data_IF_322746467264
#
_entry.id   IF_322746467264
#
_cell.length_a   1.000
_cell.length_b   1.000
_cell.length_c   1.000
_cell.angle_alpha   90.00
_cell.angle_beta   90.00
_cell.angle_gamma   90.00
#
_symmetry.space_group_name_H-M   'P 1'
#
loop_
_entity.id
_entity.type
_entity.pdbx_description
1 polymer ?
#
# COMPACT_ATOMS: atom_id res chain seq x y z
N UNK A 1 19.77 12.28 27.61
CA UNK A 1 21.02 12.44 26.26
C UNK A 1 20.89 12.15 25.10
N UNK A 2 19.93 12.66 24.25
CA UNK A 2 19.20 12.39 23.60
C UNK A 2 19.41 13.45 21.91
N UNK A 3 20.61 13.52 21.07
CA UNK A 3 20.56 14.07 19.57
C UNK A 3 20.73 15.76 20.11
N UNK A 4 21.44 16.11 20.65
CA UNK A 4 22.25 17.37 20.11
C UNK A 4 22.47 17.27 18.65
N UNK A 5 22.16 16.59 17.61
CA UNK A 5 22.73 16.30 16.42
C UNK A 5 21.69 17.32 15.49
N UNK A 6 20.40 18.05 15.52
CA UNK A 6 19.93 19.07 14.61
C UNK A 6 20.98 19.93 14.31
N UNK A 7 22.00 20.34 14.89
CA UNK A 7 23.11 21.80 14.10
C UNK A 7 24.21 20.68 13.24
N UNK A 8 24.87 19.59 14.13
CA UNK A 8 25.57 18.77 12.89
C UNK A 8 25.58 18.92 11.34
N UNK A 9 27.05 19.68 10.59
CA UNK A 9 27.09 19.63 9.55
C UNK A 9 26.46 18.51 8.73
N UNK A 10 27.38 17.44 9.29
CA UNK A 10 27.58 16.20 8.48
C UNK A 10 26.42 15.29 8.21
N UNK A 11 24.89 16.15 8.42
CA UNK A 11 23.83 15.60 8.63
C UNK A 11 23.49 16.52 7.73
N UNK A 12 23.86 17.63 7.18
CA UNK A 12 23.04 18.48 6.21
C UNK A 12 22.59 18.29 4.81
N UNK A 13 23.33 17.28 4.39
CA UNK A 13 23.78 16.81 2.73
C UNK A 13 23.25 15.08 2.66
N UNK A 14 22.84 14.19 3.73
CA UNK A 14 22.26 13.18 3.25
C UNK A 14 20.94 12.74 3.18
N UNK A 15 20.91 11.82 2.24
CA UNK A 15 19.11 11.15 2.37
C UNK A 15 18.38 10.77 3.53
N UNK A 16 17.16 11.17 3.36
CA UNK A 16 16.56 10.62 4.57
C UNK A 16 17.07 8.68 4.80
N UNK A 17 17.03 8.77 3.69
CA UNK A 17 17.72 6.75 3.94
C UNK A 17 18.82 6.94 4.74
N UNK A 18 20.20 7.90 4.29
CA UNK A 18 21.31 7.58 4.87
C UNK A 18 21.11 8.20 6.65
N UNK A 19 20.16 9.13 6.75
CA UNK A 19 19.69 9.66 8.06
C UNK A 19 19.80 8.90 8.55
N UNK A 20 18.35 7.83 8.56
CA UNK A 20 17.49 6.92 9.13
C UNK A 20 19.05 5.66 9.38
N UNK A 21 19.61 5.28 8.40
CA UNK A 21 21.02 4.43 9.04
C UNK A 21 22.12 4.77 10.12
N UNK A 22 22.14 5.98 9.62
CA UNK A 22 23.59 6.55 10.95
C UNK A 22 22.90 6.56 11.95
N UNK A 23 21.05 6.79 12.07
CA UNK A 23 20.63 7.03 13.32
C UNK A 23 20.42 5.08 14.43
N UNK A 24 19.92 4.73 13.03
CA UNK A 24 20.22 2.94 13.68
C UNK A 24 21.48 2.93 13.98
N UNK A 25 22.74 2.46 13.08
CA UNK A 25 23.87 2.67 13.55
C UNK A 25 24.14 3.09 15.02
N UNK A 26 23.75 4.58 15.30
CA UNK A 26 24.49 5.07 16.58
C UNK A 26 23.59 4.59 17.80
N UNK A 27 21.88 4.32 17.61
CA UNK A 27 21.71 3.64 18.90
C UNK A 27 21.79 2.11 18.94
N UNK A 28 21.99 1.29 17.72
CA UNK A 28 22.42 0.06 18.37
C UNK A 28 24.04 0.10 18.49
N UNK A 29 24.98 1.06 18.20
CA UNK A 29 26.12 1.26 18.86
C UNK A 29 26.52 1.90 20.21
N UNK A 30 25.61 1.50 20.69
CA UNK A 30 25.48 2.75 22.02
C UNK A 30 25.47 0.93 23.05
N UNK A 31 27.01 1.44 23.85
CA UNK A 31 27.12 -0.14 24.86
C UNK A 31 26.19 -0.70 25.60
N UNK A 32 25.79 -1.26 24.91
CA UNK A 32 24.46 -2.16 25.61
C UNK A 32 24.72 -3.16 26.69
N UNK A 33 24.03 -2.21 27.82
CA UNK A 33 24.39 -3.51 29.07
C UNK A 33 23.28 -4.65 28.49
N UNK A 34 23.09 -5.61 29.65
CA UNK A 34 22.62 -7.25 29.24
C UNK A 34 21.08 -6.60 29.17
N UNK A 35 20.56 -5.90 29.43
CA UNK A 35 19.31 -5.41 29.47
C UNK A 35 18.77 -4.44 27.96
N UNK A 36 20.04 -4.11 27.51
CA UNK A 36 19.49 -3.04 25.70
C UNK A 36 20.12 -3.61 24.70
N UNK A 37 20.73 -4.92 25.41
CA UNK A 37 20.83 -5.96 23.84
C UNK A 37 19.50 -6.65 23.37
N UNK A 38 18.39 -6.48 24.19
CA UNK A 38 16.63 -6.84 23.85
C UNK A 38 16.30 -5.97 23.18
N UNK A 39 16.68 -4.84 23.16
CA UNK A 39 16.39 -3.62 22.51
C UNK A 39 16.93 -3.47 21.37
N UNK A 40 18.06 -3.56 20.82
CA UNK A 40 18.74 -3.68 19.74
C UNK A 40 17.79 -4.42 18.51
N UNK A 41 17.94 -3.10 17.42
CA UNK A 41 16.82 -3.00 16.49
C UNK A 41 17.33 -3.80 15.14
N UNK A 42 16.67 -4.93 15.07
CA UNK A 42 17.11 -5.70 13.68
C UNK A 42 17.41 -5.02 12.38
N UNK A 43 18.31 -5.46 11.40
CA UNK A 43 17.91 -4.87 9.59
C UNK A 43 16.89 -4.99 9.20
N UNK A 44 15.95 -5.68 9.56
CA UNK A 44 14.40 -6.28 9.00
C UNK A 44 13.21 -5.00 9.65
N UNK A 45 13.91 -4.64 10.98
CA UNK A 45 12.87 -3.59 11.57
C UNK A 45 13.40 -2.27 10.68
N UNK A 46 14.73 -2.02 10.65
CA UNK A 46 15.18 -0.86 9.77
C UNK A 46 14.73 -0.63 8.32
N UNK A 47 14.36 -2.28 7.87
CA UNK A 47 13.69 -1.67 6.63
C UNK A 47 12.79 -1.64 6.42
N UNK A 48 11.36 -1.94 7.81
CA UNK A 48 10.07 -1.92 7.91
C UNK A 48 10.28 -0.31 7.84
N UNK A 49 11.11 0.23 8.86
CA UNK A 49 11.01 2.09 9.05
C UNK A 49 11.56 2.57 7.79
N UNK A 50 12.39 2.30 6.77
CA UNK A 50 12.14 2.60 5.50
C UNK A 50 11.57 2.64 4.52
N UNK A 51 10.80 1.47 4.65
CA UNK A 51 9.85 1.76 4.05
C UNK A 51 8.61 2.45 4.29
N UNK A 52 8.44 2.81 5.23
CA UNK A 52 6.93 3.45 6.24
C UNK A 52 7.60 5.05 6.07
N UNK A 53 8.89 5.27 6.07
CA UNK A 53 8.82 6.71 6.24
C UNK A 53 9.38 7.61 4.87
N UNK A 54 10.21 6.62 4.26
CA UNK A 54 10.81 7.08 2.74
C UNK A 54 9.73 6.38 1.35
N UNK A 55 9.42 5.26 1.63
CA UNK A 55 8.74 4.27 0.76
C UNK A 55 7.16 5.42 0.64
N UNK A 56 6.72 5.30 1.88
CA UNK A 56 5.39 6.03 1.53
C UNK A 56 4.65 7.10 1.59
N UNK A 57 4.22 7.76 0.62
CA UNK A 57 3.74 9.69 0.61
C UNK A 57 3.00 9.82 1.94
N UNK A 58 3.27 11.42 2.36
CA UNK A 58 2.49 11.87 3.94
C UNK A 58 1.31 11.48 3.77
N UNK A 59 0.44 11.24 2.65
CA UNK A 59 -1.12 10.95 2.50
C UNK A 59 -1.48 9.38 2.76
N UNK A 60 -0.72 8.80 2.37
CA UNK A 60 -0.29 7.00 3.17
C UNK A 60 -0.19 6.53 4.15
N UNK A 61 1.26 7.67 5.40
CA UNK A 61 1.34 7.63 6.23
C UNK A 61 0.03 8.07 7.18
N UNK A 62 -0.97 9.16 6.98
CA UNK A 62 -1.54 9.71 7.25
C UNK A 62 -2.65 8.35 7.61
N UNK A 63 -2.84 7.80 6.69
CA UNK A 63 -3.90 6.87 6.34
C UNK A 63 -3.72 5.76 7.15
N UNK A 64 -2.42 5.02 7.31
CA UNK A 64 -2.03 4.24 8.38
C UNK A 64 -2.28 4.48 9.84
N UNK A 65 -1.77 5.64 9.93
CA UNK A 65 -1.84 6.55 11.28
C UNK A 65 -2.86 6.37 11.93
N UNK A 66 -4.02 6.88 11.36
CA UNK A 66 -5.27 7.25 11.43
C UNK A 66 -6.16 5.86 11.88
N UNK A 67 -5.86 5.02 11.15
CA UNK A 67 -5.18 3.39 11.62
C UNK A 67 -5.48 3.05 13.30
N UNK A 68 -3.77 3.18 12.92
CA UNK A 68 -3.57 3.12 14.30
C UNK A 68 -3.73 3.96 15.35
N UNK A 69 -3.88 4.77 15.39
CA UNK A 69 -4.75 5.78 16.45
C UNK A 69 -5.98 5.47 17.09
N UNK A 70 -6.83 4.63 16.39
CA UNK A 70 -8.12 3.55 16.88
C UNK A 70 -8.17 2.22 17.29
N UNK A 71 -6.53 1.40 16.88
CA UNK A 71 -6.73 0.21 16.94
C UNK A 71 -5.02 -0.32 17.28
N UNK A 72 -5.00 -1.22 18.42
CA UNK A 72 -4.02 -1.99 19.39
C UNK A 72 -3.64 -2.24 18.03
N UNK A 73 -1.58 -2.71 18.09
CA UNK A 73 -1.20 -3.06 16.81
C UNK A 73 -1.54 -4.81 16.66
N UNK A 74 -1.90 -5.28 17.39
CA UNK A 74 -2.13 -6.95 17.48
C UNK A 74 -3.33 -7.21 17.01
N UNK A 75 -4.47 -6.01 16.88
CA UNK A 75 -6.04 -6.02 16.37
C UNK A 75 -5.97 -5.10 15.42
N UNK A 76 -4.97 -4.36 14.82
CA UNK A 76 -5.29 -3.53 13.36
C UNK A 76 -4.75 -4.31 12.20
N UNK A 77 -5.12 -4.12 10.76
CA UNK A 77 -5.13 -4.34 9.10
C UNK A 77 -3.45 -4.66 9.26
N UNK A 78 -2.45 -4.05 9.93
CA UNK A 78 -0.90 -4.41 10.05
C UNK A 78 -0.37 -5.48 10.57
N UNK A 79 0.56 -5.52 10.37
CA UNK A 79 1.63 -6.17 10.55
C UNK A 79 2.85 -6.18 9.87
N UNK A 80 3.90 -6.55 10.67
CA UNK A 80 5.40 -5.70 10.41
C UNK A 80 5.42 -6.90 8.50
N UNK A 81 5.43 -7.41 8.54
CA UNK A 81 5.91 -8.62 7.36
C UNK A 81 5.36 -7.43 5.90
N UNK A 82 4.17 -7.36 6.10
CA UNK A 82 3.12 -6.40 5.38
C UNK A 82 3.73 -5.32 4.65
N UNK A 83 4.19 -4.26 6.03
CA UNK A 83 5.08 -2.94 6.02
C UNK A 83 6.29 -3.31 5.44
N UNK A 84 7.18 -4.73 5.88
CA UNK A 84 8.24 -5.02 4.92
C UNK A 84 8.43 -4.43 3.88
N UNK A 85 7.37 -4.95 3.37
CA UNK A 85 7.32 -5.64 1.69
C UNK A 85 7.46 -4.04 0.88
N UNK A 86 8.31 -4.34 0.06
CA UNK A 86 9.00 -3.30 -0.88
C UNK A 86 7.97 -2.70 -1.75
N UNK A 87 7.21 -4.00 -2.28
CA UNK A 87 5.61 -3.83 -3.30
C UNK A 87 5.02 -2.51 -3.38
N UNK A 88 4.53 -1.84 -1.84
CA UNK A 88 3.60 -1.07 -2.18
C UNK A 88 4.39 0.43 -1.90
N UNK A 89 5.78 0.54 -2.12
CA UNK A 89 6.77 1.77 -2.31
C UNK A 89 6.41 2.67 -3.47
N UNK A 90 6.52 3.64 -3.13
CA UNK A 90 6.70 4.66 -4.23
C UNK A 90 7.65 4.63 -5.15
N UNK A 91 7.19 4.37 -6.51
CA UNK A 91 8.16 4.19 -7.74
C UNK A 91 8.77 2.53 -7.31
N UNK A 92 7.94 1.58 -6.86
CA UNK A 92 8.28 0.17 -7.03
C UNK A 92 7.81 -0.34 -7.95
N UNK A 93 8.04 -1.26 -9.06
CA UNK A 93 7.44 -1.92 -10.27
C UNK A 93 7.94 -3.47 -10.14
N UNK A 94 6.73 -4.44 -10.75
CA UNK A 94 7.15 -6.14 -10.64
C UNK A 94 8.14 -6.19 -11.53
N UNK A 95 9.45 -7.05 -11.18
CA UNK A 95 10.34 -7.37 -12.26
C UNK A 95 10.30 -8.33 -13.37
N UNK A 96 10.80 -7.97 -14.46
CA UNK A 96 10.88 -9.02 -15.70
C UNK A 96 9.49 -8.70 -16.56
N UNK A 97 8.42 -7.45 -16.43
CA UNK A 97 7.67 -6.81 -17.36
C UNK A 97 8.01 -6.19 -18.30
N UNK A 98 7.61 -6.35 -19.38
CA UNK A 98 7.65 -4.87 -20.60
C UNK A 98 7.64 -3.71 -20.23
N UNK A 99 8.06 -3.21 -20.68
CA UNK A 99 8.55 -1.40 -20.24
C UNK A 99 6.79 -0.72 -20.02
N UNK A 100 5.79 -1.14 -20.61
CA UNK A 100 4.57 -0.35 -20.88
C UNK A 100 4.18 -0.98 -19.73
N UNK A 101 3.97 -2.20 -19.12
CA UNK A 101 3.24 -2.69 -17.83
C UNK A 101 4.05 -2.17 -16.59
N UNK A 102 5.76 -1.88 -16.72
CA UNK A 102 6.28 -1.58 -16.10
C UNK A 102 5.62 -0.15 -15.36
N UNK A 103 5.75 0.84 -16.15
CA UNK A 103 5.03 1.64 -16.37
C UNK A 103 3.95 1.63 -15.18
N UNK A 104 2.87 1.33 -16.10
CA UNK A 104 1.26 0.79 -15.41
C UNK A 104 1.32 0.17 -14.03
N UNK A 105 2.17 -0.53 -13.94
CA UNK A 105 1.95 -1.06 -12.41
C UNK A 105 3.41 -0.30 -11.14
N UNK A 106 3.64 0.55 -12.04
CA UNK A 106 5.05 1.05 -11.00
C UNK A 106 4.12 2.11 -9.79
N UNK A 107 4.05 1.95 -8.79
CA UNK A 107 3.36 2.47 -7.30
C UNK A 107 3.55 4.08 -7.38
N UNK A 108 2.75 4.99 -7.59
CA UNK A 108 2.91 6.54 -7.24
C UNK A 108 2.21 7.04 -6.24
N UNK A 109 2.47 8.22 -5.65
CA UNK A 109 1.72 8.47 -4.49
C UNK A 109 0.36 8.60 -4.43
N UNK A 110 -0.63 8.67 -5.20
CA UNK A 110 -1.73 8.69 -5.01
C UNK A 110 -2.72 7.41 -5.05
N UNK A 111 -1.89 6.23 -6.41
CA UNK A 111 -2.24 4.93 -6.64
C UNK A 111 -1.85 3.97 -4.71
N UNK A 112 -0.73 4.77 -4.07
CA UNK A 112 -0.50 4.17 -3.30
C UNK A 112 -1.50 4.73 -1.69
N UNK A 113 -2.17 5.65 -1.82
CA UNK A 113 -2.98 6.19 -0.77
C UNK A 113 -4.27 5.67 -0.70
N UNK A 114 -4.82 5.33 -2.50
CA UNK A 114 -5.64 4.79 -2.36
C UNK A 114 -5.68 2.99 -2.38
N UNK A 115 -4.77 2.37 -2.51
CA UNK A 115 -4.53 1.05 -1.93
C UNK A 115 -4.67 1.36 -0.45
N UNK A 116 -4.35 1.86 0.33
CA UNK A 116 -4.38 2.10 1.96
C UNK A 116 -5.93 2.08 2.31
N UNK A 117 -6.26 3.13 1.81
CA UNK A 117 -7.50 3.24 1.56
C UNK A 117 -8.83 1.88 1.39
N UNK A 118 -8.31 1.23 0.22
CA UNK A 118 -8.88 0.05 -0.35
C UNK A 118 -8.69 -0.82 1.07
N UNK A 119 -7.73 -1.24 1.67
CA UNK A 119 -7.08 -2.20 2.59
C UNK A 119 -7.33 -1.69 3.91
N UNK A 120 -7.77 -0.80 4.57
CA UNK A 120 -8.62 -0.15 5.46
C UNK A 120 -10.07 -0.51 5.79
N UNK A 121 -10.41 0.19 4.43
CA UNK A 121 -11.96 -0.80 4.34
C UNK A 121 -12.53 -1.96 4.33
N UNK A 122 -11.21 -2.92 3.32
CA UNK A 122 -11.41 -4.32 3.32
C UNK A 122 -11.77 -4.97 4.93
N UNK A 123 -9.98 -4.08 5.65
CA UNK A 123 -9.95 -5.12 6.69
C UNK A 123 -11.38 -4.73 7.97
N UNK A 124 -11.72 -3.55 7.99
CA UNK A 124 -12.99 -3.02 8.90
C UNK A 124 -14.02 -3.42 8.66
N UNK A 125 -14.90 -3.85 7.29
CA UNK A 125 -15.59 -4.59 7.17
C UNK A 125 -15.93 -6.16 7.34
N UNK A 126 -14.23 -7.32 7.39
CA UNK A 126 -14.15 -7.79 7.63
C UNK A 126 -14.28 -8.13 9.17
N UNK A 127 -13.53 -7.18 10.01
CA UNK A 127 -13.20 -7.24 10.99
C UNK A 127 -14.95 -7.13 11.81
N UNK A 128 -15.54 -6.44 11.91
CA UNK A 128 -16.79 -5.81 12.10
C UNK A 128 -17.80 -7.23 12.57
N UNK A 129 -17.46 -8.44 11.71
CA UNK A 129 -18.00 -9.96 11.69
C UNK A 129 -17.16 -10.23 13.13
N UNK A 130 -15.92 -10.16 13.38
CA UNK A 130 -14.55 -10.92 13.52
C UNK A 130 -14.18 -10.14 15.19
N UNK A 131 -14.21 -11.77 15.89
CA UNK A 131 -14.11 -11.08 17.73
C UNK A 131 -12.39 -10.89 17.30
N UNK A 132 -12.07 -9.57 18.25
CA UNK A 132 -11.00 -9.25 18.44
C UNK A 132 -9.70 -9.65 18.22
N UNK A 133 -9.60 -11.05 18.99
CA UNK A 133 -8.69 -11.75 19.01
C UNK A 133 -8.44 -12.95 18.00
N UNK A 134 -9.49 -12.77 17.17
CA UNK A 134 -9.37 -13.61 15.60
C UNK A 134 -8.83 -12.50 14.31
N UNK A 135 -8.95 -11.49 14.50
CA UNK A 135 -8.43 -9.85 13.82
C UNK A 135 -7.12 -10.51 13.17
N UNK A 136 -6.50 -10.85 13.84
CA UNK A 136 -4.76 -11.10 12.87
C UNK A 136 -5.39 -12.15 11.76
N UNK A 137 -6.46 -12.94 11.78
CA UNK A 137 -6.43 -14.54 10.80
C UNK A 137 -7.02 -13.67 9.91
N UNK A 138 -7.42 -12.55 9.74
CA UNK A 138 -8.38 -12.18 8.55
C UNK A 138 -7.23 -10.97 8.19
N UNK A 139 -6.31 -10.84 8.32
CA UNK A 139 -5.07 -9.67 7.74
C UNK A 139 -4.73 -10.41 5.95
N UNK A 140 -4.35 -9.78 5.30
CA UNK A 140 -3.40 -10.45 4.05
C UNK A 140 -2.13 -11.32 4.88
N UNK A 141 -2.21 -12.03 3.70
CA UNK A 141 -0.46 -12.63 4.10
C UNK A 141 0.55 -11.70 2.76
N UNK A 142 1.25 -11.99 2.67
CA UNK A 142 2.88 -11.72 2.22
C UNK A 142 1.88 -11.29 0.25
N UNK A 143 1.73 -12.33 0.02
CA UNK A 143 1.40 -12.71 -1.72
C UNK A 143 0.50 -11.92 -1.98
N UNK A 144 -0.92 -11.97 -0.67
CA UNK A 144 -2.23 -11.24 -1.42
C UNK A 144 -2.08 -9.74 -1.11
N UNK A 145 -1.42 -9.42 -0.24
CA UNK A 145 -1.11 -8.24 -0.21
C UNK A 145 -0.10 -7.22 -1.56
N UNK A 146 0.66 -8.20 -1.59
CA UNK A 146 1.46 -7.50 -3.29
C UNK A 146 0.55 -7.77 -4.25
N UNK A 147 -0.08 -8.30 -4.74
CA UNK A 147 -1.14 -8.83 -5.65
C UNK A 147 -2.31 -7.45 -5.53
N UNK A 148 -2.64 -7.55 -3.98
CA UNK A 148 -3.31 -6.44 -4.36
C UNK A 148 -3.01 -4.68 -4.70
N UNK A 149 -1.45 -4.76 -4.11
CA UNK A 149 -1.01 -3.54 -5.00
C UNK A 149 -1.22 -3.83 -6.20
N UNK A 150 -0.55 -4.43 -6.78
CA UNK A 150 -1.09 -4.58 -8.39
C UNK A 150 -2.32 -4.24 -8.66
N UNK A 151 -3.66 -5.16 -8.47
CA UNK A 151 -4.72 -4.37 -9.09
C UNK A 151 -5.18 -3.14 -8.79
N UNK A 152 -4.62 -2.32 -7.50
CA UNK A 152 -4.53 -0.73 -7.51
C UNK A 152 -4.05 -0.26 -7.88
N UNK A 153 -2.85 -0.80 -8.91
CA UNK A 153 -2.24 0.20 -9.64
C UNK A 153 -2.87 0.18 -11.26
N UNK A 154 -3.02 -1.41 -11.38
CA UNK A 154 -4.21 -1.06 -12.95
C UNK A 154 -5.33 -0.66 -13.19
N UNK A 155 -6.37 -0.93 -11.29
CA UNK A 155 -7.65 -0.01 -11.06
C UNK A 155 -7.16 1.84 -10.96
N UNK A 156 -6.10 2.04 -10.89
CA UNK A 156 -6.35 3.52 -10.58
C UNK A 156 -5.61 4.07 -12.25
N UNK A 157 -4.30 3.18 -13.01
CA UNK A 157 -4.35 3.65 -14.33
C UNK A 157 -5.50 3.84 -15.23
N UNK A 158 -6.21 2.35 -14.89
CA UNK A 158 -7.62 2.75 -15.84
C UNK A 158 -8.24 3.57 -15.53
N UNK A 159 -8.64 4.12 -14.59
CA UNK A 159 -9.38 5.28 -13.80
C UNK A 159 -8.66 6.53 -14.37
N UNK A 160 -7.71 6.54 -14.42
CA UNK A 160 -6.75 7.95 -14.63
C UNK A 160 -6.98 7.91 -16.69
N UNK A 161 -7.13 7.19 -16.90
CA UNK A 161 -6.95 6.81 -18.40
C UNK A 161 -8.77 7.16 -19.10
N UNK A 162 -9.48 6.76 -17.86
CA UNK A 162 -11.30 7.13 -18.11
C UNK A 162 -11.34 8.56 -17.95
N UNK A 163 -10.75 8.77 -17.01
CA UNK A 163 -10.84 10.71 -16.61
C UNK A 163 -10.36 11.42 -17.64
N UNK A 164 -8.94 11.51 -18.72
CA UNK A 164 -8.64 11.45 -19.89
C UNK A 164 -9.26 11.36 -21.05
N UNK A 165 -10.08 10.19 -21.27
CA UNK A 165 -11.40 10.18 -22.37
C UNK A 165 -12.62 9.81 -21.76
N UNK A 166 -13.08 11.20 -21.61
CA UNK A 166 -14.65 10.93 -21.63
C UNK A 166 -15.59 10.38 -22.74
N UNK A 167 -14.86 10.21 -23.74
CA UNK A 167 -15.43 9.95 -24.89
C UNK A 167 -16.06 8.50 -25.39
N UNK A 168 -15.26 7.58 -24.57
CA UNK A 168 -15.23 5.80 -24.53
C UNK A 168 -14.95 5.43 -22.93
N UNK A 169 -16.28 5.42 -22.50
CA UNK A 169 -15.85 4.63 -21.17
C UNK A 169 -15.94 2.83 -20.99
N UNK A 170 -16.44 2.45 -22.51
CA UNK A 170 -16.19 0.88 -23.04
C UNK A 170 -15.15 0.55 -23.16
N UNK A 171 -14.19 1.06 -23.88
CA UNK A 171 -12.72 0.88 -23.73
C UNK A 171 -12.02 0.52 -22.68
N UNK A 172 -12.13 1.51 -21.58
CA UNK A 172 -11.57 1.58 -20.63
C UNK A 172 -11.78 0.22 -19.66
N UNK A 173 -13.24 0.06 -19.72
CA UNK A 173 -13.20 -1.29 -18.87
C UNK A 173 -13.02 -2.03 -19.92
N UNK A 174 -13.06 -2.85 -20.76
CA UNK A 174 -12.29 -3.55 -22.05
C UNK A 174 -11.15 -3.73 -21.23
N UNK A 175 -10.39 -2.69 -21.10
CA UNK A 175 -8.79 -2.47 -21.06
C UNK A 175 -9.07 -3.12 -19.68
N UNK A 176 -9.30 -2.59 -18.49
CA UNK A 176 -8.64 -3.16 -17.24
C UNK A 176 -9.20 -4.63 -17.23
N UNK A 177 -10.30 -5.26 -18.38
CA UNK A 177 -10.96 -6.23 -18.36
C UNK A 177 -9.68 -7.30 -18.58
N UNK A 178 -8.87 -7.45 -19.86
CA UNK A 178 -7.70 -7.35 -20.25
C UNK A 178 -6.37 -7.45 -19.24
N UNK A 179 -6.33 -6.55 -18.50
CA UNK A 179 -5.19 -6.78 -17.86
C UNK A 179 -5.42 -7.72 -16.92
N UNK A 180 -7.01 -7.52 -16.43
CA UNK A 180 -6.98 -8.55 -14.95
C UNK A 180 -7.52 -10.09 -15.56
N UNK A 181 -7.51 -9.71 -16.99
CA UNK A 181 -7.77 -11.63 -17.38
C UNK A 181 -6.56 -11.87 -17.85
N UNK A 182 -5.22 -11.58 -17.99
CA UNK A 182 -3.89 -11.38 -18.08
C UNK A 182 -3.07 -11.59 -16.97
N UNK A 183 -3.98 -10.85 -16.15
CA UNK A 183 -2.94 -11.11 -14.80
C UNK A 183 -3.51 -12.62 -14.01
N UNK A 184 -4.44 -12.87 -14.20
CA UNK A 184 -5.74 -13.78 -13.53
C UNK A 184 -5.06 -15.11 -13.94
N UNK A 185 -5.07 -15.30 -15.67
CA UNK A 185 -5.15 -16.59 -16.29
C UNK A 185 -2.90 -17.41 -15.65
N UNK A 186 -2.30 -16.27 -14.74
CA UNK A 186 -1.34 -16.79 -14.51
C UNK A 186 -1.61 -17.23 -12.81
N UNK A 187 -2.79 -16.87 -12.32
CA UNK A 187 -3.26 -17.21 -10.87
C UNK A 187 -4.79 -17.53 -10.70
N UNK A 188 -4.56 -19.08 -10.54
CA UNK A 188 -5.91 -20.16 -10.05
C UNK A 188 -7.31 -19.39 -10.01
N UNK A 189 -8.61 -20.12 -10.86
CA UNK A 189 -9.66 -19.36 -10.67
C UNK A 189 -10.31 -19.77 -9.80
N UNK A 190 -10.66 -19.73 -8.54
CA UNK A 190 -11.55 -20.22 -7.50
C UNK A 190 -12.54 -18.95 -6.88
N UNK A 191 -11.78 -18.04 -6.56
CA UNK A 191 -12.34 -16.36 -6.12
C UNK A 191 -13.23 -15.83 -6.64
N UNK A 192 -13.37 -16.12 -8.40
CA UNK A 192 -13.51 -15.42 -9.53
C UNK A 192 -14.89 -14.81 -9.69
N UNK A 193 -16.29 -15.36 -8.84
CA UNK A 193 -17.72 -14.95 -9.03
C UNK A 193 -17.62 -13.42 -8.09
N UNK A 194 -16.94 -13.44 -6.97
CA UNK A 194 -17.60 -12.30 -5.85
C UNK A 194 -16.70 -11.17 -6.12
N UNK A 195 -15.65 -11.39 -6.20
CA UNK A 195 -14.52 -9.92 -6.70
C UNK A 195 -15.21 -9.45 -8.05
N UNK A 196 -15.34 -9.95 -9.11
CA UNK A 196 -16.11 -9.63 -10.66
C UNK A 196 -17.53 -8.86 -10.01
N UNK A 197 -18.06 -9.50 -9.36
CA UNK A 197 -19.28 -8.99 -9.41
C UNK A 197 -19.49 -7.49 -7.98
N UNK A 198 -18.48 -7.53 -7.17
CA UNK A 198 -18.29 -6.09 -6.49
C UNK A 198 -17.45 -4.84 -7.31
N UNK A 199 -16.27 -5.64 -8.64
CA UNK A 199 -16.22 -4.43 -9.34
C UNK A 199 -16.89 -3.44 -10.56
N UNK A 200 -17.49 -4.82 -11.19
CA UNK A 200 -19.21 -4.43 -11.61
C UNK A 200 -19.93 -3.69 -10.79
N UNK A 201 -20.20 -4.18 -9.89
CA UNK A 201 -21.10 -2.77 -9.02
C UNK A 201 -20.82 -1.95 -8.39
N UNK A 202 -19.26 -1.64 -8.24
CA UNK A 202 -18.66 -0.17 -8.06
C UNK A 202 -18.69 0.57 -9.27
N UNK A 203 -18.73 -0.11 -10.36
CA UNK A 203 -18.48 0.46 -11.59
C UNK A 203 -20.20 1.36 -11.65
N UNK A 204 -21.03 -0.17 -11.75
CA UNK A 204 -22.50 0.36 -12.03
C UNK A 204 -22.61 2.32 -11.29
N UNK A 205 -22.94 1.76 -9.90
CA UNK A 205 -23.14 2.64 -9.09
C UNK A 205 -22.36 4.08 -9.34
N UNK A 206 -21.17 4.31 -9.57
CA UNK A 206 -20.58 5.41 -10.15
C UNK A 206 -21.07 5.99 -11.21
N UNK A 207 -21.49 5.40 -12.72
CA UNK A 207 -22.20 5.62 -13.57
C UNK A 207 -23.75 5.71 -12.86
N UNK A 208 -24.77 5.53 -12.22
CA UNK A 208 -25.68 6.08 -11.80
C UNK A 208 -25.24 7.41 -11.30
N UNK A 209 -23.96 7.36 -9.98
CA UNK A 209 -24.18 8.84 -9.20
C UNK A 209 -23.71 9.65 -10.60
N UNK A 210 -23.13 9.85 -11.57
CA UNK A 210 -22.52 10.40 -12.30
C UNK A 210 -23.87 10.89 -13.41
N UNK A 211 -24.52 9.87 -14.08
CA UNK A 211 -25.80 10.68 -14.25
C UNK A 211 -26.63 11.34 -13.77
N UNK A 212 -27.08 10.80 -12.35
CA UNK A 212 -28.01 11.99 -11.19
C UNK A 212 -27.49 13.34 -11.18
N UNK A 213 -26.00 13.82 -11.67
CA UNK A 213 -25.26 15.01 -11.25
C UNK A 213 -25.61 15.72 -12.40
N UNK A 214 -26.53 15.60 -13.36
CA UNK A 214 -26.88 16.41 -14.62
C UNK A 214 -25.76 16.74 -15.14
N UNK A 215 -24.33 16.21 -15.19
CA UNK A 215 -22.97 16.70 -15.83
C UNK A 215 -22.84 16.37 -17.22
N UNK A 216 -24.04 15.93 -18.06
CA UNK A 216 -24.10 15.27 -19.36
C UNK A 216 -25.15 15.85 -20.09
N UNK A 217 -25.90 17.05 -19.72
CA UNK A 217 -26.51 18.15 -20.36
C UNK A 217 -25.65 19.35 -21.13
#
# INVERSE_FOLDING_TARGET
MLMRSAGDPSYQNLSQEAHLKKLFEAYNGFKANVASSKWQLSEDFMAGIINVIVGMSDESRQIVRGHLDFNKWEHSAYNESLLKSKRHTIGNTPRGLDHHFALLLTVTSESQAWFFKRYNSYFATSAKKTKPSLRSRIRWNQSDWDKHVDHTQLAYATMQKAKADTRDISSVVHLTWRCYDQYMHTALLVSFVCHVCFIIYECCTFIMRFNQSGLLT
#
